data_IF_220981770440
#
_entry.id   IF_220981770440
#
_cell.length_a   1.000
_cell.length_b   1.000
_cell.length_c   1.000
_cell.angle_alpha   90.00
_cell.angle_beta   90.00
_cell.angle_gamma   90.00
#
_symmetry.space_group_name_H-M   'P 1'
#
loop_
_entity.id
_entity.type
_entity.pdbx_description
1 polymer ?
#
# COMPACT_ATOMS: atom_id res chain seq x y z
N UNK A 1 53.61 -36.10 51.75
CA UNK A 1 53.39 -36.52 50.30
C UNK A 1 52.05 -35.56 49.98
N UNK A 2 52.25 -34.87 49.02
CA UNK A 2 51.37 -34.18 48.58
C UNK A 2 50.31 -34.64 47.16
N UNK A 3 49.21 -34.24 47.50
CA UNK A 3 48.08 -34.71 46.90
C UNK A 3 47.83 -33.04 45.64
N UNK A 4 47.72 -32.97 44.70
CA UNK A 4 47.87 -31.99 43.96
C UNK A 4 46.11 -32.18 43.51
N UNK A 5 45.50 -31.21 43.93
CA UNK A 5 44.13 -30.86 43.21
C UNK A 5 43.80 -30.27 41.88
N UNK A 6 43.11 -30.33 41.08
CA UNK A 6 43.28 -29.75 40.08
C UNK A 6 41.96 -29.08 39.75
N UNK A 7 41.52 -28.12 39.56
CA UNK A 7 40.52 -27.10 39.66
C UNK A 7 40.03 -26.70 38.63
N UNK A 8 39.06 -27.44 37.77
CA UNK A 8 38.23 -27.39 36.48
C UNK A 8 37.43 -25.88 36.32
N UNK A 9 37.96 -25.35 35.73
CA UNK A 9 37.30 -24.01 35.40
C UNK A 9 36.03 -24.61 34.53
N UNK A 10 34.67 -24.48 34.65
CA UNK A 10 33.38 -23.98 34.37
C UNK A 10 33.21 -23.27 33.56
N UNK A 11 33.69 -22.72 32.99
CA UNK A 11 32.79 -21.70 31.79
C UNK A 11 31.63 -21.32 31.19
N UNK A 12 30.73 -20.34 31.86
CA UNK A 12 29.50 -20.57 31.78
C UNK A 12 29.18 -19.96 30.60
N UNK A 13 28.79 -20.47 29.29
CA UNK A 13 28.41 -20.03 28.42
C UNK A 13 27.24 -19.13 28.44
N UNK A 14 27.17 -17.73 28.42
CA UNK A 14 25.83 -17.11 28.63
C UNK A 14 25.35 -16.62 27.25
N UNK A 15 24.37 -17.77 26.69
CA UNK A 15 23.38 -17.97 25.86
C UNK A 15 22.67 -16.53 26.19
N UNK A 16 22.54 -16.12 24.48
CA UNK A 16 22.16 -14.70 24.28
C UNK A 16 20.45 -14.96 23.55
N UNK A 17 20.27 -15.02 25.21
CA UNK A 17 18.03 -15.15 25.00
C UNK A 17 17.67 -14.64 23.42
N UNK A 18 17.36 -14.98 22.48
CA UNK A 18 16.66 -14.66 21.47
C UNK A 18 15.10 -13.80 22.17
N UNK A 19 15.55 -12.39 21.85
CA UNK A 19 14.80 -11.67 22.03
C UNK A 19 13.40 -12.34 21.54
N UNK A 20 12.61 -12.51 22.35
CA UNK A 20 10.71 -12.59 22.15
C UNK A 20 10.60 -11.42 20.84
N UNK A 21 10.00 -12.02 20.14
CA UNK A 21 8.97 -10.74 19.01
C UNK A 21 8.32 -9.85 19.82
N UNK A 22 8.84 -8.66 19.33
CA UNK A 22 7.73 -7.42 20.01
C UNK A 22 6.50 -7.39 19.26
N UNK A 23 5.33 -7.77 19.77
CA UNK A 23 3.95 -7.68 19.53
C UNK A 23 3.49 -6.68 19.28
N UNK A 24 3.96 -6.34 17.57
CA UNK A 24 3.26 -4.92 17.55
C UNK A 24 1.70 -4.67 17.60
N UNK A 25 1.37 -4.02 18.11
CA UNK A 25 -0.42 -3.54 18.32
C UNK A 25 -0.44 -2.05 17.01
N UNK A 26 -0.69 -2.42 16.24
CA UNK A 26 -0.52 -1.55 14.98
C UNK A 26 -2.25 -1.83 14.51
N UNK A 27 -2.82 -0.73 13.50
CA UNK A 27 -3.94 -0.94 12.74
C UNK A 27 -3.64 -0.23 11.39
N UNK A 28 -3.78 -1.03 10.36
CA UNK A 28 -3.24 -1.19 9.02
C UNK A 28 -4.67 -1.18 8.24
N UNK A 29 -4.48 -0.31 7.31
CA UNK A 29 -5.66 -0.64 5.71
C UNK A 29 -4.92 -1.23 4.61
N UNK A 30 -5.34 -2.20 3.87
CA UNK A 30 -4.66 -2.67 2.90
C UNK A 30 -5.16 -1.99 1.98
N UNK A 31 -5.03 -1.54 1.02
CA UNK A 31 -5.03 -0.56 -0.33
C UNK A 31 -4.66 -1.57 -1.44
N UNK A 32 -5.27 -1.37 -2.34
CA UNK A 32 -5.13 -1.84 -4.05
C UNK A 32 -5.09 -1.00 -5.13
N UNK A 33 -3.44 -0.65 -5.69
CA UNK A 33 -4.00 0.44 -6.71
C UNK A 33 -4.31 -0.64 -8.71
N UNK A 34 -4.71 0.00 -9.22
CA UNK A 34 -4.92 -0.11 -10.90
C UNK A 34 -5.99 -1.35 -11.01
N UNK A 35 -6.82 -2.00 -9.90
CA UNK A 35 -8.54 -2.00 -10.31
C UNK A 35 -8.49 -2.41 -11.38
N UNK A 36 -9.41 -3.10 -11.76
CA UNK A 36 -9.79 -4.52 -11.69
C UNK A 36 -8.04 -5.70 -12.29
N UNK A 37 -7.16 -5.30 -11.99
CA UNK A 37 -6.00 -5.49 -12.49
C UNK A 37 -5.71 -4.78 -13.97
N UNK A 38 -4.50 -4.85 -14.79
CA UNK A 38 -3.98 -4.17 -15.31
C UNK A 38 -4.98 -4.67 -17.09
N UNK A 39 -5.34 -4.17 -17.58
CA UNK A 39 -5.57 -4.65 -19.18
C UNK A 39 -4.69 -5.78 -19.79
N UNK A 40 -3.45 -5.35 -19.52
CA UNK A 40 -2.06 -6.11 -20.61
C UNK A 40 -2.33 -7.70 -19.99
N UNK A 41 -3.22 -7.92 -18.93
CA UNK A 41 -3.50 -9.36 -18.25
C UNK A 41 -4.89 -10.09 -19.05
N UNK A 42 -4.65 -10.99 -19.74
CA UNK A 42 -6.44 -11.69 -20.03
C UNK A 42 -7.20 -12.04 -19.75
N UNK A 43 -8.47 -12.07 -19.84
CA UNK A 43 -9.63 -11.90 -18.83
C UNK A 43 -9.46 -12.94 -17.65
N UNK A 44 -9.47 -14.24 -18.15
CA UNK A 44 -9.12 -15.34 -17.30
C UNK A 44 -7.93 -14.84 -16.06
N UNK A 45 -7.39 -14.25 -16.53
CA UNK A 45 -6.11 -13.68 -15.62
C UNK A 45 -6.65 -12.73 -14.52
N UNK A 46 -7.12 -11.97 -15.00
CA UNK A 46 -7.83 -10.51 -13.96
C UNK A 46 -9.04 -11.32 -13.68
N UNK A 47 -9.92 -12.09 -13.93
CA UNK A 47 -10.41 -12.69 -13.09
C UNK A 47 -9.91 -13.36 -12.10
N UNK A 48 -8.79 -14.59 -11.88
CA UNK A 48 -8.05 -15.26 -10.97
C UNK A 48 -7.56 -14.39 -9.96
N UNK A 49 -6.83 -12.95 -10.75
CA UNK A 49 -6.20 -12.38 -9.99
C UNK A 49 -6.89 -11.48 -9.02
N UNK A 50 -8.32 -11.53 -9.24
CA UNK A 50 -9.21 -10.39 -8.29
C UNK A 50 -9.78 -11.65 -7.28
N UNK A 51 -10.36 -12.88 -7.76
CA UNK A 51 -10.72 -14.01 -7.35
C UNK A 51 -9.90 -14.02 -5.62
N UNK A 52 -8.50 -14.65 -5.91
CA UNK A 52 -7.33 -14.99 -5.02
C UNK A 52 -6.87 -13.46 -4.55
N UNK A 53 -7.47 -12.38 -4.39
CA UNK A 53 -7.37 -11.10 -3.63
C UNK A 53 -8.02 -11.08 -2.52
N UNK A 54 -9.84 -11.64 -3.26
CA UNK A 54 -11.05 -11.43 -2.15
C UNK A 54 -10.96 -12.73 -1.24
N UNK A 55 -10.47 -13.94 -1.67
CA UNK A 55 -10.56 -14.69 -0.88
C UNK A 55 -9.72 -14.81 0.25
N UNK A 56 -8.22 -14.23 -0.08
CA UNK A 56 -7.28 -13.82 1.29
C UNK A 56 -7.55 -13.08 1.81
N UNK A 57 -8.65 -11.87 1.56
CA UNK A 57 -9.23 -10.81 2.20
C UNK A 57 -9.86 -11.04 3.18
N UNK A 58 -10.98 -11.86 2.62
CA UNK A 58 -12.46 -12.90 3.53
C UNK A 58 -11.58 -13.78 4.27
N UNK A 59 -10.35 -14.91 3.95
CA UNK A 59 -9.84 -15.53 5.73
C UNK A 59 -9.62 -14.57 6.38
N UNK A 60 -9.28 -13.45 6.17
CA UNK A 60 -7.97 -12.71 7.09
C UNK A 60 -9.38 -12.03 7.82
N UNK A 61 -10.49 -11.96 7.57
CA UNK A 61 -11.62 -10.67 7.66
C UNK A 61 -11.01 -9.37 7.56
N UNK A 62 -10.19 -9.41 6.49
CA UNK A 62 -9.52 -7.44 6.66
C UNK A 62 -10.11 -6.59 5.42
N UNK A 63 -10.69 -6.44 5.55
CA UNK A 63 -11.64 -4.67 5.12
C UNK A 63 -10.50 -4.26 3.96
N UNK A 64 -10.73 -4.28 2.81
CA UNK A 64 -9.57 -3.19 1.83
C UNK A 64 -10.35 -1.96 1.31
N UNK A 65 -9.47 -1.55 0.41
CA UNK A 65 -9.70 -0.20 -0.60
C UNK A 65 -9.42 -0.22 -1.77
N UNK A 66 -10.16 -0.46 -2.75
CA UNK A 66 -9.49 -0.74 -4.08
C UNK A 66 -9.64 0.49 -5.13
N UNK A 67 -8.58 0.67 -5.86
CA UNK A 67 -8.81 2.33 -6.68
C UNK A 67 -8.23 1.43 -8.34
N UNK A 68 -9.33 1.87 -8.86
CA UNK A 68 -9.87 1.91 -10.15
C UNK A 68 -9.27 2.74 -11.32
N UNK A 69 -8.38 2.39 -12.29
CA UNK A 69 -7.92 2.80 -13.33
C UNK A 69 -9.41 2.69 -14.35
N UNK A 70 -9.91 3.51 -15.16
CA UNK A 70 -10.79 3.81 -15.64
C UNK A 70 -10.67 3.03 -16.94
N UNK A 71 -9.88 3.03 -17.27
CA UNK A 71 -9.27 2.15 -18.57
C UNK A 71 -9.63 0.60 -18.78
N UNK A 72 -8.45 0.42 -17.33
CA UNK A 72 -8.69 -1.22 -16.85
C UNK A 72 -10.02 -1.00 -16.36
N UNK A 73 -11.27 -0.38 -16.99
CA UNK A 73 -12.67 -0.98 -16.22
C UNK A 73 -12.92 -2.01 -17.82
N UNK A 74 -12.96 -1.94 -18.88
CA UNK A 74 -13.23 -2.48 -19.81
C UNK A 74 -12.89 -3.86 -20.09
N UNK A 75 -14.30 -4.64 -19.97
CA UNK A 75 -13.89 -6.01 -19.52
C UNK A 75 -14.08 -6.68 -18.63
N UNK A 76 -14.06 -5.67 -17.35
CA UNK A 76 -13.72 -6.01 -16.40
C UNK A 76 -14.65 -5.66 -15.14
N UNK A 77 -15.47 -5.10 -15.62
CA UNK A 77 -16.78 -4.63 -14.45
C UNK A 77 -17.39 -5.23 -13.60
N UNK A 78 -17.50 -6.44 -14.50
CA UNK A 78 -17.88 -7.51 -13.35
C UNK A 78 -17.56 -8.22 -12.26
N UNK A 79 -15.69 -7.65 -12.14
CA UNK A 79 -14.88 -7.64 -11.19
C UNK A 79 -14.63 -6.65 -10.08
N UNK A 80 -15.49 -5.21 -10.79
CA UNK A 80 -15.60 -4.95 -9.38
C UNK A 80 -16.94 -4.61 -8.61
N UNK A 81 -17.77 -5.31 -9.74
CA UNK A 81 -19.03 -5.99 -9.14
C UNK A 81 -18.90 -7.08 -7.84
N UNK A 82 -17.85 -8.04 -8.21
CA UNK A 82 -17.54 -9.40 -6.96
C UNK A 82 -16.59 -7.96 -5.51
N UNK A 83 -15.34 -7.14 -5.70
CA UNK A 83 -14.88 -6.63 -4.99
C UNK A 83 -15.84 -5.57 -4.13
N UNK A 84 -16.85 -4.95 -4.86
CA UNK A 84 -17.78 -4.52 -3.54
C UNK A 84 -18.69 -5.32 -3.23
N UNK A 85 -19.41 -6.48 -3.67
CA UNK A 85 -19.85 -7.89 -3.21
C UNK A 85 -19.06 -8.73 -2.13
N UNK A 86 -17.86 -8.47 -1.78
CA UNK A 86 -16.94 -8.57 -0.55
C UNK A 86 -16.58 -7.38 0.32
N UNK A 87 -17.76 -6.49 0.13
CA UNK A 87 -17.49 -5.53 1.75
C UNK A 87 -16.82 -4.61 1.43
N UNK A 88 -15.90 -4.80 0.35
CA UNK A 88 -14.95 -3.59 -0.03
C UNK A 88 -15.28 -2.03 -0.58
N UNK A 89 -14.24 -1.60 -0.02
CA UNK A 89 -14.47 0.05 -0.27
C UNK A 89 -14.07 -0.23 -1.85
N UNK A 90 -14.77 0.89 -2.67
CA UNK A 90 -14.11 1.35 -4.53
C UNK A 90 -13.92 2.46 -4.23
N UNK A 91 -12.96 2.66 -4.36
CA UNK A 91 -12.30 3.89 -4.93
C UNK A 91 -11.99 4.27 -6.72
N UNK A 92 -11.37 5.05 -6.84
CA UNK A 92 -10.67 5.47 -8.39
C UNK A 92 -9.48 5.98 -8.24
N UNK A 93 -8.64 6.26 -9.26
CA UNK A 93 -7.41 6.90 -10.30
C UNK A 93 -7.69 7.51 -11.43
N UNK A 94 -7.35 8.63 -11.88
CA UNK A 94 -7.57 8.96 -13.11
C UNK A 94 -8.25 8.08 -14.42
N UNK A 95 -8.93 8.14 -14.90
CA UNK A 95 -9.50 7.40 -16.43
C UNK A 95 -7.90 6.64 -16.98
N UNK A 96 -7.36 7.22 -17.45
CA UNK A 96 -6.39 6.75 -18.10
C UNK A 96 -5.27 6.26 -17.33
N UNK A 97 -4.99 6.65 -16.20
CA UNK A 97 -3.76 6.05 -15.60
C UNK A 97 -3.02 7.31 -15.31
N UNK A 98 -2.30 7.91 -16.11
CA UNK A 98 -1.61 8.64 -16.49
C UNK A 98 -0.46 9.20 -15.19
N UNK A 99 0.63 9.97 -15.43
CA UNK A 99 1.14 10.45 -14.38
C UNK A 99 1.19 12.00 -14.80
N UNK A 100 0.49 12.95 -13.41
CA UNK A 100 0.32 13.87 -13.06
C UNK A 100 1.60 14.84 -13.84
N UNK A 101 2.94 14.21 -13.51
CA UNK A 101 4.23 15.19 -13.69
C UNK A 101 4.45 15.10 -14.93
N UNK A 102 3.52 14.36 -15.73
CA UNK A 102 3.66 14.45 -17.53
C UNK A 102 2.32 15.03 -18.19
N UNK A 103 1.50 15.85 -17.95
CA UNK A 103 0.58 16.30 -18.24
C UNK A 103 0.39 17.33 -17.33
N UNK A 104 -0.40 19.02 -18.61
CA UNK A 104 -0.91 19.66 -17.81
C UNK A 104 -1.67 19.70 -16.39
N UNK A 105 -2.01 20.36 -15.83
CA UNK A 105 -3.03 20.10 -14.85
C UNK A 105 -4.27 20.06 -15.17
N UNK A 106 -5.31 20.72 -16.42
CA UNK A 106 -6.65 21.11 -17.09
C UNK A 106 -6.47 19.91 -17.32
N UNK A 107 -5.80 18.94 -18.49
CA UNK A 107 -5.78 17.62 -18.65
C UNK A 107 -6.25 16.92 -17.91
N UNK A 108 -5.05 17.02 -16.61
CA UNK A 108 -5.04 15.80 -15.88
C UNK A 108 -6.55 15.83 -14.57
N UNK A 109 -6.75 16.82 -14.06
CA UNK A 109 -8.60 17.06 -13.18
C UNK A 109 -9.74 16.91 -14.59
N UNK A 110 -9.88 16.80 -15.69
CA UNK A 110 -10.44 16.42 -16.96
C UNK A 110 -10.49 14.69 -16.65
N UNK A 111 -9.01 14.15 -16.42
CA UNK A 111 -9.02 12.97 -16.46
C UNK A 111 -9.82 12.58 -14.83
N UNK A 112 -9.38 13.18 -14.33
CA UNK A 112 -10.35 12.99 -12.77
C UNK A 112 -11.46 12.70 -12.98
N UNK A 113 -12.16 13.69 -13.69
CA UNK A 113 -13.50 13.41 -13.68
C UNK A 113 -13.94 12.56 -14.43
N UNK A 114 -13.50 11.81 -15.48
CA UNK A 114 -13.69 10.51 -16.62
C UNK A 114 -13.56 9.40 -15.35
N UNK A 115 -12.49 9.41 -14.33
CA UNK A 115 -12.35 8.10 -13.61
C UNK A 115 -13.36 8.35 -12.67
N UNK A 116 -13.85 8.76 -11.76
CA UNK A 116 -14.66 9.33 -10.97
C UNK A 116 -16.29 8.84 -11.94
N UNK A 117 -16.61 9.56 -12.97
CA UNK A 117 -17.47 8.74 -13.54
C UNK A 117 -17.71 7.38 -14.10
N UNK A 118 -16.44 7.13 -14.25
CA UNK A 118 -16.31 5.59 -14.88
C UNK A 118 -16.75 4.50 -14.01
N UNK A 119 -16.91 4.63 -12.18
CA UNK A 119 -17.28 4.11 -11.43
C UNK A 119 -18.20 4.66 -9.96
N UNK A 120 -19.11 6.45 -10.87
CA UNK A 120 -19.79 6.32 -9.52
C UNK A 120 -21.22 5.88 -9.42
N UNK A 121 -21.88 5.03 -10.78
CA UNK A 121 -23.33 4.23 -10.74
C UNK A 121 -23.10 2.97 -9.74
N UNK A 122 -21.64 2.52 -9.83
CA UNK A 122 -21.61 1.32 -9.44
C UNK A 122 -21.32 1.22 -8.29
N UNK A 123 -20.74 2.50 -7.51
CA UNK A 123 -20.36 2.77 -6.13
C UNK A 123 -21.47 2.93 -5.09
N UNK A 124 -22.42 3.83 -5.83
CA UNK A 124 -23.41 4.46 -5.93
C UNK A 124 -24.56 3.16 -5.48
N UNK A 125 -24.67 2.34 -6.30
CA UNK A 125 -25.57 1.32 -6.11
C UNK A 125 -25.13 0.49 -4.93
N UNK A 126 -23.80 0.54 -4.36
CA UNK A 126 -23.68 -0.10 -3.28
C UNK A 126 -23.54 0.58 -1.84
N UNK A 127 -25.10 1.39 -2.16
CA UNK A 127 -24.48 2.78 -0.84
C UNK A 127 -23.52 3.32 -0.44
N UNK A 128 -22.48 2.99 -0.95
CA UNK A 128 -21.03 4.04 -1.03
C UNK A 128 -21.26 5.52 -1.12
N UNK A 129 -21.31 6.73 -0.13
CA UNK A 129 -21.32 7.55 -0.34
C UNK A 129 -20.04 8.63 -0.56
N UNK A 130 -18.90 8.17 -0.04
CA UNK A 130 -17.58 8.54 -0.40
C UNK A 130 -17.06 8.40 -1.52
N UNK A 131 -16.08 9.56 -1.54
CA UNK A 131 -15.33 9.41 -2.70
C UNK A 131 -13.89 9.41 -2.71
N UNK A 132 -13.49 8.27 -3.21
CA UNK A 132 -12.32 8.04 -2.60
C UNK A 132 -10.98 8.00 -3.78
N UNK A 133 -9.96 8.73 -3.91
CA UNK A 133 -9.03 9.42 -5.06
C UNK A 133 -7.61 8.65 -4.55
N UNK A 134 -7.13 7.80 -5.30
CA UNK A 134 -5.28 7.74 -5.39
C UNK A 134 -5.10 8.51 -6.37
N UNK A 135 -3.81 9.28 -6.56
CA UNK A 135 -2.99 9.21 -7.51
C UNK A 135 -1.78 8.39 -8.38
N UNK A 136 -2.00 8.03 -9.17
CA UNK A 136 -1.47 7.20 -10.24
C UNK A 136 -0.13 7.72 -9.63
N UNK A 137 1.09 6.29 -9.34
CA UNK A 137 2.34 6.31 -9.34
C UNK A 137 2.53 7.32 -7.79
N UNK A 138 1.70 7.86 -7.38
CA UNK A 138 1.72 8.47 -6.01
C UNK A 138 2.43 10.10 -6.31
N UNK A 139 2.40 10.55 -7.68
CA UNK A 139 2.56 11.83 -8.00
C UNK A 139 1.58 13.12 -7.36
N UNK A 140 1.89 13.53 -7.32
CA UNK A 140 1.01 15.06 -6.54
C UNK A 140 1.40 15.83 -7.27
N UNK A 141 1.98 16.40 -8.37
CA UNK A 141 2.25 17.37 -8.75
C UNK A 141 4.04 17.83 -8.56
N UNK A 142 4.88 17.92 -9.53
CA UNK A 142 6.45 18.40 -9.70
C UNK A 142 6.58 19.93 -9.22
N UNK A 143 5.13 20.54 -9.51
CA UNK A 143 5.85 22.06 -9.35
C UNK A 143 4.10 22.72 -8.32
N UNK A 144 4.33 23.74 -7.40
CA UNK A 144 3.35 24.57 -6.44
C UNK A 144 2.31 24.75 -6.95
N UNK A 145 1.97 25.27 -8.10
CA UNK A 145 0.71 25.41 -9.34
C UNK A 145 -0.05 24.35 -9.76
N UNK A 146 0.58 23.39 -10.01
CA UNK A 146 0.09 22.17 -10.69
C UNK A 146 -0.32 21.28 -9.49
N UNK A 147 -0.29 21.37 -8.31
CA UNK A 147 -0.39 20.58 -6.94
C UNK A 147 -1.80 21.33 -6.31
N UNK A 148 -1.55 22.74 -6.68
CA UNK A 148 -2.49 23.61 -6.18
C UNK A 148 -3.78 23.39 -6.78
N UNK A 149 -3.93 23.63 -8.15
CA UNK A 149 -5.09 23.60 -8.97
C UNK A 149 -6.04 22.26 -9.18
N UNK A 150 -4.73 20.83 -9.06
CA UNK A 150 -5.50 19.75 -8.64
C UNK A 150 -6.15 19.55 -7.12
N UNK A 151 -5.14 19.98 -6.50
CA UNK A 151 -6.48 19.83 -4.44
C UNK A 151 -7.44 20.60 -4.62
N UNK A 152 -7.56 22.09 -5.13
CA UNK A 152 -8.68 23.04 -5.78
C UNK A 152 -9.37 21.94 -6.01
N UNK A 153 -9.59 21.25 -7.32
CA UNK A 153 -10.89 20.70 -7.56
C UNK A 153 -11.26 19.37 -6.97
N UNK A 154 -10.25 18.60 -6.27
CA UNK A 154 -10.54 17.80 -5.56
C UNK A 154 -11.73 17.89 -4.77
N UNK A 155 -10.87 19.48 -3.60
CA UNK A 155 -11.80 19.84 -2.31
C UNK A 155 -13.07 20.25 -2.99
N UNK A 156 -13.34 20.72 -4.12
CA UNK A 156 -14.19 21.12 -4.69
C UNK A 156 -15.73 20.64 -4.93
N UNK A 157 -15.14 19.13 -5.43
CA UNK A 157 -15.56 18.20 -5.78
C UNK A 157 -15.74 17.12 -4.32
N UNK A 158 -15.46 17.60 -3.49
CA UNK A 158 -15.83 16.50 -2.27
C UNK A 158 -15.11 15.10 -2.43
N UNK A 159 -14.05 15.09 -3.18
CA UNK A 159 -13.23 14.03 -3.23
C UNK A 159 -12.16 13.62 -1.92
N UNK A 160 -11.82 12.93 -1.42
CA UNK A 160 -11.19 12.31 -0.79
C UNK A 160 -9.80 11.91 -1.20
N UNK A 161 -9.07 12.54 -0.65
CA UNK A 161 -7.50 11.99 -1.38
C UNK A 161 -6.87 10.49 -0.41
N UNK A 162 -6.90 9.37 -0.78
CA UNK A 162 -6.64 8.95 -0.17
C UNK A 162 -5.21 8.28 -0.28
N UNK A 163 -3.95 9.05 1.03
CA UNK A 163 -2.86 8.98 0.88
C UNK A 163 -2.31 7.19 1.14
N UNK A 164 -1.21 7.42 0.86
CA UNK A 164 -0.37 6.15 1.31
C UNK A 164 1.03 6.65 2.19
N UNK A 165 1.01 5.73 3.25
CA UNK A 165 2.01 5.61 4.27
C UNK A 165 2.53 4.61 4.68
N UNK A 166 2.64 3.64 3.61
CA UNK A 166 3.49 2.29 3.48
C UNK A 166 3.29 2.38 1.67
N UNK A 167 4.30 2.30 1.39
CA UNK A 167 4.88 1.64 -0.55
C UNK A 167 5.58 0.52 -0.39
N UNK A 168 5.10 -0.37 -0.95
CA UNK A 168 6.46 -1.61 -1.55
C UNK A 168 6.88 -1.91 -2.15
N UNK A 169 6.72 -1.02 -3.86
CA UNK A 169 7.53 -1.53 -4.95
C UNK A 169 7.14 -2.23 -5.39
N UNK A 170 6.38 -3.35 -5.14
CA UNK A 170 5.61 -4.64 -5.23
C UNK A 170 5.69 -4.59 -6.99
N UNK A 171 5.32 -4.27 -7.81
CA UNK A 171 5.58 -4.25 -8.97
C UNK A 171 7.26 -4.57 -9.85
N UNK A 172 7.91 -4.84 -8.92
CA UNK A 172 9.43 -5.19 -9.20
C UNK A 172 9.23 -6.69 -8.42
N UNK A 173 9.10 -6.64 -7.59
CA UNK A 173 8.82 -8.32 -7.02
C UNK A 173 7.71 -9.27 -7.74
N UNK A 174 6.53 -8.16 -8.80
CA UNK A 174 5.79 -8.82 -9.75
C UNK A 174 6.64 -8.83 -10.98
N UNK A 175 7.22 -8.19 -11.55
CA UNK A 175 8.33 -8.64 -12.36
C UNK A 175 9.33 -9.80 -12.67
N UNK A 176 9.99 -9.64 -10.92
CA UNK A 176 10.88 -10.61 -10.84
C UNK A 176 9.95 -12.53 -10.60
N UNK A 177 8.74 -12.16 -10.37
CA UNK A 177 7.64 -13.67 -10.10
C UNK A 177 7.21 -13.77 -11.82
N UNK A 178 7.15 -12.92 -12.78
CA UNK A 178 6.77 -13.46 -14.06
C UNK A 178 8.22 -14.01 -14.80
N UNK A 179 9.43 -13.94 -14.57
CA UNK A 179 10.27 -14.81 -14.70
C UNK A 179 10.75 -15.91 -14.13
N UNK A 180 10.44 -16.02 -13.33
CA UNK A 180 10.61 -17.49 -12.09
C UNK A 180 9.72 -18.28 -12.83
N UNK A 181 8.29 -17.73 -12.86
CA UNK A 181 7.20 -18.49 -13.40
C UNK A 181 7.52 -19.48 -14.71
N UNK A 182 8.42 -18.51 -15.66
CA UNK A 182 8.80 -19.42 -16.75
C UNK A 182 9.64 -20.71 -16.58
N UNK A 183 10.23 -20.64 -15.23
CA UNK A 183 11.77 -21.49 -14.84
C UNK A 183 11.05 -22.67 -14.04
N UNK A 184 9.82 -23.11 -13.64
CA UNK A 184 9.17 -23.99 -12.93
C UNK A 184 10.22 -23.92 -11.22
N UNK A 185 10.80 -22.93 -11.11
CA UNK A 185 11.90 -23.25 -9.83
C UNK A 185 11.27 -23.03 -8.59
N UNK A 186 10.52 -23.95 -7.88
CA UNK A 186 10.08 -23.60 -6.43
C UNK A 186 11.06 -22.90 -5.58
N UNK A 187 12.35 -23.57 -5.29
CA UNK A 187 13.35 -22.60 -5.07
C UNK A 187 13.14 -21.28 -4.86
N UNK A 188 13.11 -20.94 -6.03
CA UNK A 188 13.15 -19.20 -5.79
C UNK A 188 12.00 -18.71 -6.23
N UNK A 189 10.65 -19.20 -5.91
CA UNK A 189 9.12 -19.06 -6.19
C UNK A 189 9.26 -18.58 -4.52
N UNK A 190 9.72 -19.56 -3.42
CA UNK A 190 9.75 -20.07 -1.80
C UNK A 190 10.36 -18.53 -1.48
N UNK A 191 11.92 -18.25 -2.02
CA UNK A 191 12.75 -17.05 -2.21
C UNK A 191 11.92 -15.84 -2.35
N UNK A 192 11.59 -15.70 -3.61
CA UNK A 192 11.01 -14.50 -3.52
C UNK A 192 9.54 -14.18 -2.92
N UNK A 193 8.79 -14.98 -2.39
CA UNK A 193 7.82 -15.07 -1.57
C UNK A 193 8.47 -14.24 0.17
N UNK A 194 9.63 -14.78 0.22
CA UNK A 194 10.12 -14.38 1.17
C UNK A 194 10.61 -13.10 1.33
N UNK A 195 11.32 -12.64 0.25
CA UNK A 195 11.50 -11.48 -0.14
C UNK A 195 10.81 -10.71 -0.03
N UNK A 196 10.10 -10.35 -0.79
CA UNK A 196 9.01 -9.57 -0.88
C UNK A 196 8.31 -9.69 0.97
N UNK A 197 7.98 -10.66 1.29
CA UNK A 197 7.36 -9.87 2.55
C UNK A 197 8.32 -9.57 3.62
N UNK A 198 9.12 -10.06 3.96
CA UNK A 198 10.07 -9.03 4.36
C UNK A 198 10.16 -7.67 4.07
N UNK A 199 10.60 -7.42 3.05
CA UNK A 199 10.68 -5.84 2.06
C UNK A 199 9.47 -5.06 2.60
N UNK A 200 8.07 -6.07 2.39
CA UNK A 200 7.01 -4.98 2.95
C UNK A 200 6.88 -4.72 4.38
N UNK A 201 7.60 -5.99 5.06
CA UNK A 201 8.24 -5.41 6.93
C UNK A 201 9.24 -4.63 6.92
N UNK A 202 9.64 -4.41 6.09
CA UNK A 202 10.57 -3.05 6.47
C UNK A 202 10.14 -1.95 6.32
N UNK A 203 9.44 -1.64 4.67
CA UNK A 203 8.60 -0.63 4.20
C UNK A 203 7.62 0.04 5.51
N UNK A 204 6.76 -1.11 6.20
CA UNK A 204 6.20 -1.04 7.46
C UNK A 204 6.85 -0.60 8.87
N UNK A 205 7.96 -1.03 8.90
CA UNK A 205 8.75 -0.29 10.41
C UNK A 205 9.35 0.53 9.76
N UNK A 206 10.09 1.12 9.14
CA UNK A 206 10.36 2.68 8.32
C UNK A 206 9.49 3.47 8.31
N UNK A 207 8.06 3.25 8.09
CA UNK A 207 7.14 4.14 8.04
C UNK A 207 6.66 4.32 9.41
N UNK A 208 6.84 3.34 10.48
CA UNK A 208 6.17 3.32 11.95
C UNK A 208 7.64 4.37 12.52
N UNK A 209 8.60 4.19 12.04
CA UNK A 209 9.67 5.12 12.73
C UNK A 209 9.48 6.41 12.30
N UNK A 210 9.19 6.90 10.95
CA UNK A 210 8.61 7.80 10.51
C UNK A 210 7.44 8.52 10.97
N UNK A 211 6.38 8.01 11.55
CA UNK A 211 5.37 8.25 12.32
C UNK A 211 5.78 8.78 13.22
N UNK A 212 6.06 7.86 13.86
CA UNK A 212 6.99 8.38 15.51
C UNK A 212 7.71 9.65 15.66
N UNK A 213 8.43 10.27 14.91
CA UNK A 213 9.03 11.20 14.31
C UNK A 213 8.13 12.46 14.19
N UNK A 214 7.06 12.14 13.25
CA UNK A 214 6.35 13.55 12.69
C UNK A 214 5.36 13.83 13.80
N UNK A 215 4.73 12.30 14.68
CA UNK A 215 3.53 12.82 15.23
C UNK A 215 3.66 12.53 16.59
N UNK A 216 4.95 11.95 17.11
CA UNK A 216 5.23 11.35 18.17
C UNK A 216 4.63 10.20 19.04
N UNK A 217 3.85 9.71 17.68
CA UNK A 217 3.01 8.54 18.51
C UNK A 217 2.61 7.09 16.92
N UNK A 218 2.57 6.28 17.43
CA UNK A 218 2.09 5.16 16.29
C UNK A 218 0.62 5.75 15.65
N UNK A 219 0.38 5.53 14.48
CA UNK A 219 -0.64 5.96 13.64
C UNK A 219 -1.53 4.64 12.66
N UNK A 220 -2.74 5.34 12.43
CA UNK A 220 -3.10 3.97 11.25
C UNK A 220 -2.70 4.13 10.20
N UNK A 221 -2.22 3.17 9.38
CA UNK A 221 -1.03 3.04 8.59
C UNK A 221 -2.21 2.82 7.25
N UNK A 222 -2.07 3.00 6.35
CA UNK A 222 -2.20 2.71 4.49
C UNK A 222 -1.46 2.09 3.55
N UNK A 223 -1.36 0.58 3.92
CA UNK A 223 0.10 -0.07 3.03
C UNK A 223 -0.69 -0.21 1.27
N UNK A 224 -0.18 0.40 0.29
CA UNK A 224 -0.08 0.24 -0.92
C UNK A 224 0.30 -1.12 -1.13
N UNK A 225 -0.74 -1.75 -1.94
CA UNK A 225 -0.06 -2.59 -3.10
C UNK A 225 -0.93 -2.56 -4.53
N UNK A 226 -0.39 -3.59 -5.30
CA UNK A 226 -1.62 -3.49 -6.91
C UNK A 226 -1.94 -4.62 -6.94
N UNK A 227 -3.25 -4.64 -7.31
CA UNK A 227 -3.68 -5.90 -8.10
C UNK A 227 -2.81 -6.88 -8.93
N UNK A 228 -1.72 -7.30 -9.05
CA UNK A 228 -0.76 -8.00 -9.81
C UNK A 228 -1.14 -9.30 -9.56
N UNK A 229 -0.25 -10.37 -10.34
CA UNK A 229 0.10 -11.90 -10.11
C UNK A 229 0.77 -12.07 -8.62
N UNK A 230 1.62 -11.33 -8.17
CA UNK A 230 2.15 -11.21 -6.94
C UNK A 230 1.48 -10.96 -5.44
N UNK A 231 0.76 -10.35 -5.69
CA UNK A 231 0.03 -10.03 -4.75
C UNK A 231 -1.28 -11.36 -4.31
N UNK A 232 -1.73 -11.41 -5.78
CA UNK A 232 -2.91 -12.46 -5.92
C UNK A 232 -2.32 -13.98 -5.59
N UNK A 233 -0.90 -14.14 -5.44
CA UNK A 233 -0.33 -15.60 -4.92
C UNK A 233 -0.22 -14.61 -3.72
N UNK A 234 0.88 -14.01 -2.74
CA UNK A 234 1.38 -14.25 -1.50
C UNK A 234 0.56 -13.12 -0.82
N UNK A 235 -0.50 -12.72 -0.93
CA UNK A 235 -1.65 -11.62 0.19
C UNK A 235 -1.70 -12.46 0.80
N UNK A 236 -2.09 -14.07 0.99
CA UNK A 236 -3.04 -14.74 2.27
C UNK A 236 -1.44 -14.82 3.01
N UNK A 237 0.18 -15.17 3.01
CA UNK A 237 1.25 -15.05 3.32
C UNK A 237 1.18 -13.91 4.08
N UNK A 238 1.36 -12.67 3.11
CA UNK A 238 1.61 -11.26 3.86
C UNK A 238 0.84 -11.25 5.15
N UNK A 239 -0.90 -11.06 4.97
CA UNK A 239 -1.69 -11.06 5.85
C UNK A 239 -1.62 -11.35 7.07
N UNK A 240 -1.19 -12.98 6.86
CA UNK A 240 -0.57 -14.28 8.06
C UNK A 240 0.12 -13.18 8.91
N UNK A 241 1.61 -13.21 7.80
CA UNK A 241 2.62 -12.72 8.79
C UNK A 241 2.06 -11.26 9.48
N UNK A 242 1.30 -10.31 9.43
CA UNK A 242 0.98 -9.27 9.60
C UNK A 242 0.22 -9.34 10.95
N UNK A 243 -0.55 -10.53 10.66
CA UNK A 243 -1.02 -10.50 12.14
C UNK A 243 -0.67 -11.22 13.20
N UNK A 244 -0.01 -12.19 12.91
CA UNK A 244 1.20 -12.90 13.69
C UNK A 244 1.94 -11.72 14.62
N UNK A 245 2.21 -10.57 13.77
CA UNK A 245 2.48 -9.00 14.35
C UNK A 245 2.23 -8.54 15.33
N UNK A 246 0.63 -8.79 15.29
CA UNK A 246 -0.31 -8.25 16.02
C UNK A 246 -0.97 -7.12 15.27
N UNK A 247 -1.14 -6.69 13.67
CA UNK A 247 -1.27 -5.84 13.19
C UNK A 247 -2.95 -6.22 13.31
N UNK A 248 -3.68 -5.00 13.62
CA UNK A 248 -5.36 -5.29 12.93
C UNK A 248 -5.58 -4.70 12.06
N UNK A 249 -6.44 -5.15 11.23
CA UNK A 249 -7.02 -4.94 9.93
C UNK A 249 -8.57 -3.75 9.54
N UNK A 250 -8.30 -2.25 9.53
CA UNK A 250 -9.24 -1.70 9.39
C UNK A 250 -9.55 -1.06 8.20
N UNK A 251 -11.12 -0.30 7.90
CA UNK A 251 -11.21 -0.03 6.52
C UNK A 251 -10.54 1.38 6.42
N UNK A 252 -10.44 1.84 4.93
CA UNK A 252 -10.30 2.83 4.64
C UNK A 252 -10.48 4.14 5.32
N UNK A 253 -12.05 4.23 5.34
CA UNK A 253 -12.85 5.12 6.67
C UNK A 253 -12.16 5.23 7.97
N UNK A 254 -11.85 4.46 8.39
CA UNK A 254 -11.40 4.20 9.58
C UNK A 254 -9.84 4.65 9.82
N UNK A 255 -8.67 4.26 8.77
CA UNK A 255 -7.88 4.92 8.70
C UNK A 255 -7.38 6.77 8.22
N UNK A 256 -7.83 6.86 7.47
CA UNK A 256 -8.21 8.30 7.31
C UNK A 256 -8.87 9.44 8.35
N UNK A 257 -9.43 8.79 9.19
CA UNK A 257 -9.89 9.63 10.86
C UNK A 257 -8.58 9.98 11.47
N UNK A 258 -7.61 9.72 11.32
CA UNK A 258 -6.03 9.38 11.73
C UNK A 258 -5.83 11.02 11.48
N UNK A 259 -5.44 11.99 12.16
CA UNK A 259 -5.40 12.88 12.44
C UNK A 259 -3.78 13.39 11.12
N UNK A 260 -2.72 12.29 11.13
CA UNK A 260 -1.61 12.42 10.32
C UNK A 260 -1.95 12.79 8.60
N UNK A 261 -3.67 12.45 8.24
CA UNK A 261 -3.98 12.03 6.69
C UNK A 261 -4.41 14.05 6.71
N UNK A 262 -4.13 14.88 7.75
CA UNK A 262 -4.58 15.73 7.33
C UNK A 262 -3.94 17.08 7.81
N UNK A 263 -2.44 16.62 7.39
CA UNK A 263 -1.57 17.49 7.65
C UNK A 263 -1.33 18.43 6.68
N UNK A 264 -0.92 19.41 6.11
CA UNK A 264 -0.72 19.84 4.55
C UNK A 264 0.85 19.34 4.79
N UNK A 265 1.32 19.09 3.53
CA UNK A 265 2.55 18.77 2.69
C UNK A 265 3.06 19.58 1.63
N UNK A 266 3.89 20.32 1.61
CA UNK A 266 4.38 21.21 0.47
C UNK A 266 5.71 20.72 -0.45
N UNK A 267 5.80 18.94 -0.27
CA UNK A 267 6.52 18.17 -1.23
C UNK A 267 6.54 18.49 -2.67
N UNK A 268 6.98 19.00 -3.12
CA UNK A 268 7.32 18.97 -4.67
C UNK A 268 8.51 18.37 -5.46
N UNK A 269 7.84 16.76 -5.94
CA UNK A 269 8.67 16.07 -6.94
C UNK A 269 8.74 14.79 -7.51
N UNK A 270 9.54 14.52 -8.14
CA UNK A 270 9.15 13.07 -9.36
C UNK A 270 8.99 11.53 -8.59
N UNK A 271 9.34 11.60 -7.12
CA UNK A 271 9.30 9.94 -6.60
C UNK A 271 7.97 9.81 -6.15
N UNK A 272 7.81 8.79 -5.97
CA UNK A 272 6.17 7.98 -5.39
C UNK A 272 6.62 7.92 -4.09
N UNK A 273 6.82 8.93 -3.25
CA UNK A 273 7.21 9.06 -1.91
C UNK A 273 5.70 8.67 -1.51
N UNK A 274 5.88 8.00 0.20
CA UNK A 274 4.65 7.85 0.80
C UNK A 274 4.15 9.08 1.38
N UNK A 275 2.90 9.42 2.42
CA UNK A 275 2.84 10.45 2.37
C UNK A 275 3.83 11.05 4.30
N UNK A 276 4.09 9.94 4.37
CA UNK A 276 4.94 10.45 5.56
C UNK A 276 6.33 10.94 5.08
N UNK A 277 6.75 10.36 4.48
CA UNK A 277 7.90 10.87 3.59
C UNK A 277 7.88 12.12 3.19
N UNK A 278 6.54 12.66 2.47
CA UNK A 278 6.44 13.91 1.74
C UNK A 278 6.23 14.98 3.26
N UNK A 279 5.53 14.47 4.17
CA UNK A 279 5.44 15.17 5.32
C UNK A 279 7.09 15.37 6.26
N UNK A 280 7.49 14.47 5.72
CA UNK A 280 9.16 14.96 6.27
C UNK A 280 10.12 15.59 5.65
N UNK A 281 9.60 15.78 4.16
CA UNK A 281 10.50 16.65 3.60
C UNK A 281 9.53 18.43 3.38
N UNK A 282 8.80 18.29 3.72
CA UNK A 282 7.91 19.42 3.86
C UNK A 282 8.40 20.33 5.33
N UNK A 283 9.20 19.61 6.37
CA UNK A 283 9.42 19.91 7.59
C UNK A 283 10.98 20.21 7.87
N UNK A 284 11.37 20.92 7.54
CA UNK A 284 13.25 21.22 7.18
C UNK A 284 13.72 20.90 8.79
N UNK A 285 12.75 21.11 9.82
CA UNK A 285 13.42 20.77 11.08
C UNK A 285 14.16 19.27 11.58
N UNK A 286 13.10 18.38 10.54
CA UNK A 286 13.02 16.66 10.06
C UNK A 286 14.10 16.09 8.95
N UNK A 287 15.09 17.25 8.73
CA UNK A 287 15.54 17.08 7.27
C UNK A 287 17.21 17.01 7.97
N UNK A 288 17.79 16.18 7.83
CA UNK A 288 19.41 16.16 8.37
C UNK A 288 19.78 16.82 8.06
N UNK A 289 20.48 17.88 8.73
CA UNK A 289 21.77 19.50 8.32
C UNK A 289 22.42 18.69 7.01
N UNK A 290 22.30 19.22 6.06
CA UNK A 290 23.21 19.14 4.82
C UNK A 290 24.52 20.08 4.99
N UNK A 291 25.34 18.77 4.81
CA UNK A 291 27.06 18.76 4.58
C UNK A 291 27.22 20.20 3.79
#
# INVERSE_FOLDING_TARGET
MAVIGQTEDKGEGKSKGAKKPEIRTGKICITFDNLPAERSYEKLERLWITDQLLDALKKHEAPAAGFAVGENIQGGWELLVKWLEGGHTLGFMNFTGQDLNNVPADIFIEDIGKGKEAIEDLVWSYKQKERYFRFAFLHYGSRPEIKRAVQDYLDESLITVAHASVVTEDFVYNLSLEKIMGSRDSLKFVALRDEYIDHVLERLGNAETLAKEIMGRPIRHILQLRANRLNAMFLDDLLTVLEEKGYQFISLKEALKDKVYRKEEAYFGNKGASYLERLKYSNPDLLPASD
#
